data_IF_006585454994
#
_entry.id   IF_006585454994
#
_cell.length_a   1.000
_cell.length_b   1.000
_cell.length_c   1.000
_cell.angle_alpha   90.00
_cell.angle_beta   90.00
_cell.angle_gamma   90.00
#
_symmetry.space_group_name_H-M   'P 1'
#
loop_
_entity.id
_entity.type
_entity.pdbx_description
1 polymer ?
#
# COMPACT_ATOMS: atom_id res chain seq x y z
N UNK A 1 -10.33 12.61 10.72
CA UNK A 1 -9.71 11.25 11.29
C UNK A 1 -8.46 11.31 10.39
N UNK A 2 -7.91 10.51 11.18
CA UNK A 2 -6.48 9.75 10.68
C UNK A 2 -6.22 9.20 10.28
N UNK A 3 -5.93 8.76 8.73
CA UNK A 3 -6.08 7.68 7.85
C UNK A 3 -5.00 7.21 7.45
N UNK A 4 -4.07 5.95 7.64
CA UNK A 4 -3.47 5.39 6.91
C UNK A 4 -3.46 4.68 5.91
N UNK A 5 -2.44 4.87 4.53
CA UNK A 5 -2.65 3.66 3.78
C UNK A 5 -1.21 2.93 3.95
N UNK A 6 -1.88 1.67 3.72
CA UNK A 6 -0.55 0.40 3.70
C UNK A 6 -0.35 -0.41 2.26
N UNK A 7 0.56 -0.30 1.74
CA UNK A 7 0.85 -0.75 0.43
C UNK A 7 1.35 -2.20 1.21
N UNK A 8 0.97 -3.51 0.99
CA UNK A 8 1.75 -4.53 1.30
C UNK A 8 2.18 -5.18 -0.25
N UNK A 9 3.66 -5.97 0.08
CA UNK A 9 4.01 -5.85 -1.05
C UNK A 9 5.03 -7.32 -0.93
N UNK A 10 4.78 -8.69 -1.39
CA UNK A 10 5.73 -9.40 -0.91
C UNK A 10 6.73 -9.68 -2.60
N UNK A 11 7.30 -10.35 -2.24
CA UNK A 11 8.61 -11.21 -3.82
C UNK A 11 8.04 -12.32 -4.16
N UNK A 12 7.67 -13.06 -3.27
CA UNK A 12 7.04 -14.31 -4.00
C UNK A 12 6.03 -14.03 -4.24
N UNK A 13 5.35 -14.90 -5.33
CA UNK A 13 4.28 -14.92 -6.10
C UNK A 13 4.61 -16.51 -7.07
N UNK A 14 3.33 -17.08 -6.89
CA UNK A 14 3.28 -18.44 -7.92
C UNK A 14 3.48 -17.85 -9.06
N UNK A 15 2.57 -16.57 -9.62
CA UNK A 15 2.65 -16.69 -11.17
C UNK A 15 3.78 -15.91 -11.64
N UNK A 16 4.15 -15.06 -10.31
CA UNK A 16 5.18 -13.78 -11.16
C UNK A 16 6.03 -13.81 -10.29
N UNK A 17 6.86 -14.33 -9.90
CA UNK A 17 8.08 -13.98 -8.10
C UNK A 17 8.69 -12.47 -8.82
N UNK A 18 8.54 -12.00 -7.91
CA UNK A 18 9.16 -10.40 -8.07
C UNK A 18 8.52 -9.34 -8.62
N UNK A 19 7.42 -9.63 -9.07
CA UNK A 19 5.83 -9.17 -9.91
C UNK A 19 6.45 -7.48 -9.09
N UNK A 20 6.22 -7.07 -7.57
CA UNK A 20 6.35 -5.69 -7.19
C UNK A 20 7.78 -4.68 -7.73
N UNK A 21 8.24 -5.49 -8.24
CA UNK A 21 9.75 -4.70 -8.49
C UNK A 21 9.83 -5.24 -10.33
N UNK A 22 8.76 -5.42 -10.76
CA UNK A 22 8.84 -5.44 -12.39
C UNK A 22 8.64 -3.97 -12.72
N UNK A 23 9.60 -3.15 -14.08
CA UNK A 23 9.16 -2.34 -14.45
C UNK A 23 8.29 -2.03 -15.21
N UNK A 24 7.71 -1.22 -15.34
CA UNK A 24 6.22 -0.94 -16.28
C UNK A 24 6.61 0.60 -16.74
N UNK A 25 6.51 0.28 -18.22
CA UNK A 25 6.83 1.39 -19.23
C UNK A 25 5.29 2.22 -18.87
N UNK A 26 4.87 3.28 -18.71
CA UNK A 26 3.86 4.51 -18.72
C UNK A 26 3.85 5.11 -20.13
N UNK A 27 2.78 6.22 -20.52
CA UNK A 27 2.85 6.82 -21.81
C UNK A 27 4.03 7.25 -22.08
N UNK A 28 4.31 8.11 -21.03
CA UNK A 28 5.35 9.10 -20.92
C UNK A 28 6.39 8.76 -21.63
N UNK A 29 7.02 7.09 -21.32
CA UNK A 29 8.19 6.25 -21.68
C UNK A 29 9.05 6.08 -20.66
N UNK A 30 8.27 6.27 -19.29
CA UNK A 30 9.40 6.28 -18.18
C UNK A 30 9.02 5.33 -17.58
N UNK A 31 10.29 4.09 -17.33
CA UNK A 31 10.11 3.30 -16.81
C UNK A 31 10.00 3.11 -14.99
N UNK A 32 9.25 2.57 -14.45
CA UNK A 32 8.94 2.90 -13.30
C UNK A 32 8.87 1.38 -12.55
N UNK A 33 9.06 0.61 -11.21
CA UNK A 33 8.81 -0.41 -10.84
C UNK A 33 7.50 -0.30 -10.33
N UNK A 34 6.59 -1.48 -10.67
CA UNK A 34 4.86 -1.69 -10.07
C UNK A 34 4.65 -1.12 -9.03
N UNK A 35 5.79 -1.11 -7.35
CA UNK A 35 5.18 -1.06 -6.18
C UNK A 35 5.77 0.41 -6.48
N UNK A 36 6.09 1.32 -6.79
CA UNK A 36 6.29 2.37 -7.22
C UNK A 36 4.96 3.36 -7.91
N UNK A 37 4.71 2.77 -8.85
CA UNK A 37 3.29 3.17 -9.32
C UNK A 37 2.16 3.33 -8.67
N UNK A 38 2.22 1.63 -7.74
CA UNK A 38 1.08 2.07 -6.32
C UNK A 38 1.06 3.16 -5.54
N UNK A 39 2.35 3.14 -5.10
CA UNK A 39 3.01 4.03 -3.64
C UNK A 39 2.21 5.35 -4.75
N UNK A 40 2.82 5.72 -6.04
CA UNK A 40 2.68 7.24 -6.76
C UNK A 40 0.72 7.46 -6.36
N UNK A 41 0.37 6.30 -6.71
CA UNK A 41 -1.60 6.47 -6.91
C UNK A 41 -1.67 6.46 -5.33
N UNK A 42 -1.20 6.20 -4.22
CA UNK A 42 -1.54 6.27 -2.91
C UNK A 42 -1.58 7.69 -2.55
N UNK A 43 -0.54 8.02 -2.50
CA UNK A 43 0.03 9.78 -2.52
C UNK A 43 -0.78 10.10 -3.06
N UNK A 44 -1.21 10.38 -4.42
CA UNK A 44 -2.57 10.97 -5.28
C UNK A 44 -3.42 10.93 -3.93
N UNK A 45 -3.79 10.40 -3.11
CA UNK A 45 -5.15 10.07 -2.23
C UNK A 45 -5.36 11.89 -1.14
N UNK A 46 -6.42 12.54 -1.42
CA UNK A 46 -5.85 13.15 -0.78
C UNK A 46 -6.78 12.71 0.88
N UNK A 47 -6.51 13.51 1.97
CA UNK A 47 -7.00 13.29 3.38
C UNK A 47 -6.34 12.14 4.31
N UNK A 48 -5.06 11.89 3.67
CA UNK A 48 -4.22 10.61 3.93
C UNK A 48 -3.10 11.30 4.69
N UNK A 49 -2.99 10.46 6.01
CA UNK A 49 -1.87 11.26 6.93
C UNK A 49 -0.79 10.45 7.34
N UNK A 50 -0.67 9.48 6.14
CA UNK A 50 0.47 8.44 6.48
C UNK A 50 0.62 7.36 5.33
N UNK A 51 1.25 7.28 4.53
CA UNK A 51 1.36 6.12 3.59
C UNK A 51 2.76 5.25 3.62
N UNK A 52 3.00 4.05 3.69
CA UNK A 52 3.82 2.72 3.82
C UNK A 52 3.85 1.79 2.92
N UNK A 53 4.73 1.54 2.86
CA UNK A 53 5.18 -0.23 2.36
C UNK A 53 4.91 -1.23 3.31
N UNK A 54 4.48 -2.50 3.18
CA UNK A 54 5.15 -3.39 4.12
C UNK A 54 5.35 -4.33 3.38
N UNK A 55 6.28 -4.66 3.59
CA UNK A 55 6.98 -5.57 2.80
C UNK A 55 8.35 -6.70 3.50
N UNK A 56 8.07 -8.34 3.43
CA UNK A 56 9.49 -8.67 4.20
C UNK A 56 10.26 -9.02 3.42
N UNK A 57 10.31 -8.80 2.53
CA UNK A 57 12.09 -8.48 1.53
C UNK A 57 12.57 -7.47 1.21
N UNK A 58 13.95 -7.61 1.88
CA UNK A 58 14.83 -6.33 1.56
C UNK A 58 15.57 -5.73 0.61
N UNK A 59 15.12 -6.74 -0.89
CA UNK A 59 14.81 -6.16 -2.24
C UNK A 59 13.99 -5.03 -2.77
N UNK A 60 12.64 -4.86 -2.20
CA UNK A 60 11.67 -4.27 -2.53
C UNK A 60 11.68 -3.30 -1.08
N UNK A 61 11.94 -3.35 -0.14
CA UNK A 61 12.45 -2.00 0.97
C UNK A 61 13.37 -1.05 0.32
N UNK A 62 14.67 -1.95 -0.59
CA UNK A 62 15.69 -0.76 -1.09
C UNK A 62 15.05 -0.06 -2.24
N UNK A 63 14.42 -0.81 -3.06
CA UNK A 63 13.73 -0.27 -4.01
C UNK A 63 12.72 1.12 -4.16
N UNK A 64 11.71 0.60 -2.82
CA UNK A 64 11.13 1.24 -2.00
C UNK A 64 11.64 2.67 -1.51
N UNK A 65 12.70 2.58 -0.93
CA UNK A 65 13.31 3.59 -0.21
C UNK A 65 14.42 4.39 -1.01
N UNK A 66 14.68 3.61 -1.83
CA UNK A 66 15.18 4.68 -3.12
C UNK A 66 14.22 5.73 -3.88
N UNK A 67 12.79 5.24 -4.05
CA UNK A 67 12.64 6.56 -4.64
C UNK A 67 11.38 7.29 -3.33
N UNK A 68 11.85 7.13 -1.91
CA UNK A 68 11.25 8.05 -1.22
C UNK A 68 10.28 7.50 -0.35
N UNK A 69 9.46 6.13 -0.39
CA UNK A 69 8.47 5.48 0.59
C UNK A 69 9.27 5.43 1.74
N UNK A 70 7.79 5.26 2.80
CA UNK A 70 8.35 4.41 4.14
C UNK A 70 8.38 3.34 4.05
N UNK A 71 8.98 2.64 4.63
CA UNK A 71 8.88 1.05 4.70
C UNK A 71 8.80 0.74 6.28
N UNK A 72 8.10 -0.22 6.34
CA UNK A 72 7.81 -0.89 7.32
C UNK A 72 7.91 -2.69 7.17
N UNK A 73 8.79 -3.45 8.14
CA UNK A 73 9.39 -4.57 7.49
C UNK A 73 8.46 -5.08 8.40
N UNK A 74 7.69 -6.43 7.48
CA UNK A 74 6.89 -7.37 8.09
C UNK A 74 7.36 -8.93 8.23
N UNK A 75 6.72 -9.57 9.02
CA UNK A 75 6.78 -11.11 8.93
C UNK A 75 6.91 -11.61 7.36
N UNK A 76 8.01 -12.61 6.66
CA UNK A 76 7.35 -13.31 5.91
C UNK A 76 6.29 -14.68 6.26
N UNK A 77 5.66 -14.70 7.60
CA UNK A 77 4.48 -15.51 8.26
C UNK A 77 3.13 -14.94 7.52
N UNK A 78 3.10 -13.66 7.37
CA UNK A 78 1.62 -13.13 6.78
C UNK A 78 1.08 -14.05 5.30
N UNK A 79 0.22 -14.62 5.59
CA UNK A 79 -0.54 -14.84 4.39
C UNK A 79 -1.09 -14.02 3.26
N UNK A 80 -1.12 -13.08 3.90
CA UNK A 80 -1.93 -12.39 3.01
C UNK A 80 -1.72 -11.26 3.22
N UNK A 81 -2.62 -9.65 2.38
CA UNK A 81 -2.29 -8.34 2.84
C UNK A 81 -2.93 -8.09 4.14
N UNK A 82 -4.26 -8.52 3.79
CA UNK A 82 -4.73 -8.07 5.28
C UNK A 82 -4.11 -8.46 6.56
N UNK A 83 -3.39 -9.55 6.54
CA UNK A 83 -2.16 -9.53 8.28
C UNK A 83 -1.25 -8.95 7.47
N UNK A 84 -0.43 -8.64 6.63
CA UNK A 84 0.55 -7.34 6.59
C UNK A 84 0.33 -6.19 6.61
N UNK A 85 -0.74 -5.75 6.43
CA UNK A 85 -1.87 -4.36 6.97
C UNK A 85 -1.52 -4.71 8.29
N UNK A 86 -2.33 -5.04 8.92
CA UNK A 86 -2.41 -5.52 10.57
C UNK A 86 -0.87 -5.09 11.50
N UNK A 87 0.20 -6.34 10.64
CA UNK A 87 1.44 -6.30 11.23
C UNK A 87 1.80 -5.30 11.05
N UNK A 88 1.47 -4.07 10.34
CA UNK A 88 2.34 -2.93 9.61
C UNK A 88 2.01 -2.04 10.88
N UNK A 89 0.52 -2.22 10.94
CA UNK A 89 -0.40 -0.87 11.77
C UNK A 89 0.35 -0.88 13.18
N UNK A 90 0.67 -2.26 13.95
CA UNK A 90 0.90 -2.51 14.87
C UNK A 90 2.54 -1.87 14.86
N UNK A 91 3.33 -2.19 14.05
CA UNK A 91 4.85 -1.72 13.98
C UNK A 91 4.96 -0.03 14.05
N UNK A 92 3.96 0.61 13.90
CA UNK A 92 3.95 1.91 14.14
C UNK A 92 3.27 2.52 15.41
N UNK A 93 2.51 1.15 15.75
CA UNK A 93 2.15 1.58 17.41
C UNK A 93 0.63 1.83 17.26
N UNK A 94 0.02 1.76 16.22
CA UNK A 94 -1.92 1.89 16.24
C UNK A 94 -1.82 3.64 15.95
N UNK A 95 -3.17 3.98 16.59
CA UNK A 95 -3.41 5.37 16.38
C UNK A 95 -4.07 6.10 15.27
N UNK A 96 -4.18 5.00 14.13
CA UNK A 96 -5.02 5.49 13.02
C UNK A 96 -6.42 4.96 13.20
N UNK A 97 -7.14 5.89 12.70
CA UNK A 97 -8.91 5.58 12.93
C UNK A 97 -8.84 5.04 11.41
N UNK A 98 -8.46 5.19 10.71
CA UNK A 98 -8.76 4.13 9.29
C UNK A 98 -7.66 3.41 8.69
N UNK A 99 -7.82 2.61 8.09
CA UNK A 99 -6.23 1.52 7.65
C UNK A 99 -6.98 1.27 6.45
N UNK A 100 -6.17 1.89 5.24
CA UNK A 100 -6.83 1.36 3.72
C UNK A 100 -5.91 0.31 3.51
N UNK A 101 -5.84 -0.74 2.88
CA UNK A 101 -4.94 -1.66 2.51
C UNK A 101 -5.28 -1.34 0.63
N UNK A 102 -3.96 -0.92 0.41
CA UNK A 102 -3.97 -0.65 -0.88
C UNK A 102 -2.77 -1.49 -1.90
N UNK A 103 -3.38 -2.91 -2.59
CA UNK A 103 -2.16 -3.97 -2.90
C UNK A 103 -1.22 -3.29 -3.91
N UNK A 104 -0.23 -3.54 -3.58
CA UNK A 104 1.19 -3.16 -3.91
C UNK A 104 1.08 -3.53 -5.71
N UNK A 105 0.23 -4.42 -6.68
CA UNK A 105 -0.04 -4.46 -7.93
C UNK A 105 -1.35 -3.76 -8.37
N UNK A 106 -1.84 -2.61 -7.76
CA UNK A 106 -2.74 -2.18 -7.95
C UNK A 106 -2.33 -0.32 -8.38
N UNK A 107 -1.72 -0.50 -9.51
CA UNK A 107 -1.09 0.86 -9.63
C UNK A 107 -2.13 1.76 -10.43
N UNK A 108 -3.33 0.94 -10.96
CA UNK A 108 -4.41 1.91 -12.03
C UNK A 108 -5.42 2.20 -10.98
N UNK A 109 -5.47 2.53 -9.32
CA UNK A 109 -5.86 2.62 -8.26
C UNK A 109 -6.62 4.08 -8.68
N UNK A 110 -7.44 4.75 -8.93
CA UNK A 110 -8.00 5.85 -9.02
C UNK A 110 -7.54 6.74 -7.56
N UNK A 111 -7.22 7.93 -7.45
CA UNK A 111 -7.44 8.30 -5.73
C UNK A 111 -8.94 8.61 -5.84
N UNK A 112 -9.39 9.06 -6.09
CA UNK A 112 -11.10 9.32 -5.72
C UNK A 112 -11.70 7.90 -5.10
N UNK A 113 -11.56 6.91 -5.63
CA UNK A 113 -11.98 5.55 -5.14
C UNK A 113 -11.66 5.41 -4.25
N UNK A 114 -10.29 5.48 -3.60
CA UNK A 114 -10.06 5.82 -1.73
C UNK A 114 -10.66 6.62 -1.19
N UNK A 115 -10.71 8.04 -1.77
CA UNK A 115 -11.63 8.82 -0.97
C UNK A 115 -12.85 9.05 -0.75
N UNK A 116 -13.56 7.81 -1.71
CA UNK A 116 -15.11 7.53 -1.22
C UNK A 116 -15.20 6.61 -0.66
N UNK A 117 -14.38 5.50 -0.64
CA UNK A 117 -13.91 4.67 0.77
C UNK A 117 -14.45 5.02 1.68
N UNK A 118 -13.33 6.04 2.11
CA UNK A 118 -12.87 6.87 3.10
C UNK A 118 -13.97 7.63 3.97
N UNK A 119 -14.90 8.21 3.20
CA UNK A 119 -16.15 8.93 3.00
C UNK A 119 -17.19 7.91 3.13
N UNK A 120 -17.45 7.25 2.79
CA UNK A 120 -18.28 5.86 3.20
C UNK A 120 -18.17 5.65 4.19
N UNK A 121 -17.22 5.32 5.27
CA UNK A 121 -17.18 4.78 6.29
C UNK A 121 -17.55 6.03 7.41
N UNK A 122 -17.08 7.45 6.83
CA UNK A 122 -17.03 8.22 7.87
C UNK A 122 -18.55 8.58 8.30
N UNK A 123 -19.48 8.66 6.86
CA UNK A 123 -20.65 8.58 6.68
C UNK A 123 -21.32 7.42 7.51
N UNK A 124 -21.13 6.38 7.59
CA UNK A 124 -21.93 5.61 8.19
C UNK A 124 -20.87 4.83 9.47
N UNK A 125 -21.29 5.20 10.76
CA UNK A 125 -20.30 5.24 11.80
C UNK A 125 -20.74 3.90 12.42
N UNK A 126 -21.55 2.85 12.16
CA UNK A 126 -21.48 1.29 12.40
C UNK A 126 -20.81 0.98 11.60
N UNK A 127 -20.11 1.18 10.69
CA UNK A 127 -19.54 0.22 9.50
C UNK A 127 -18.63 -0.04 9.64
N UNK A 128 -17.65 -0.67 9.84
CA UNK A 128 -16.20 -1.46 10.26
C UNK A 128 -15.27 -1.65 8.60
N UNK A 129 -15.99 -2.02 7.37
CA UNK A 129 -15.05 -2.08 6.33
C UNK A 129 -16.26 -1.42 5.27
N UNK A 130 -15.27 -1.03 4.14
CA UNK A 130 -15.93 -0.84 2.96
C UNK A 130 -14.71 -1.19 1.87
N UNK A 131 -15.22 -1.75 0.70
CA UNK A 131 -14.74 -2.07 -0.61
C UNK A 131 -15.03 -1.43 -1.96
#
# INVERSE_FOLDING_TARGET
MSTLIVIPARYASVRYPGKALAELRGASGVSKPLIRRSWEAARAVRGVDRVVVATDDSRIRNRAEAFGAEVVMTSSSCENGTERCAEALDALGGGFDIVVNLQGDAPLTPPWFVEALVEALDAHPTAEVAT
#
